data_IF_251450215379
#
_entry.id   IF_251450215379
#
_cell.length_a   1.000
_cell.length_b   1.000
_cell.length_c   1.000
_cell.angle_alpha   90.00
_cell.angle_beta   90.00
_cell.angle_gamma   90.00
#
_symmetry.space_group_name_H-M   'P 1'
#
loop_
_entity.id
_entity.type
_entity.pdbx_description
1 polymer ?
#
# COMPACT_ATOMS: atom_id res chain seq x y z
N UNK A 1 -12.47 -1.40 19.71
CA UNK A 1 -12.33 -0.79 21.12
C UNK A 1 -14.32 -0.63 21.48
N UNK A 2 -14.11 -0.49 22.89
CA UNK A 2 -15.36 -0.16 23.81
C UNK A 2 -15.37 1.22 24.03
N UNK A 3 -16.70 1.92 24.08
CA UNK A 3 -16.27 3.17 24.69
C UNK A 3 -16.09 3.17 25.95
N UNK A 4 -15.66 3.93 26.93
CA UNK A 4 -14.96 4.53 28.23
C UNK A 4 -16.30 4.26 29.05
N UNK A 5 -16.40 3.76 30.10
CA UNK A 5 -17.38 3.59 30.31
C UNK A 5 -18.39 5.07 31.29
N UNK A 6 -17.22 5.51 31.59
CA UNK A 6 -17.49 7.11 32.36
C UNK A 6 -18.39 8.13 31.41
N UNK A 7 -18.57 8.15 29.90
CA UNK A 7 -19.36 8.60 29.13
C UNK A 7 -20.43 8.76 28.95
N UNK A 8 -21.04 10.13 29.36
CA UNK A 8 -22.98 10.22 28.94
C UNK A 8 -23.13 9.38 27.61
N UNK A 9 -24.62 8.68 28.19
CA UNK A 9 -25.13 8.03 27.01
C UNK A 9 -25.23 8.76 25.06
N UNK A 10 -24.97 9.94 25.41
CA UNK A 10 -24.49 10.88 23.49
C UNK A 10 -23.60 10.72 23.53
N UNK A 11 -22.51 10.39 24.25
CA UNK A 11 -20.80 10.31 23.57
C UNK A 11 -20.49 9.16 23.16
N UNK A 12 -21.10 7.81 24.34
CA UNK A 12 -20.72 6.51 24.17
C UNK A 12 -21.34 6.33 22.51
N UNK A 13 -22.65 6.46 22.21
CA UNK A 13 -23.11 6.68 20.66
C UNK A 13 -22.14 7.08 19.57
N UNK A 14 -21.29 8.37 19.93
CA UNK A 14 -20.63 8.82 19.23
C UNK A 14 -19.63 8.29 19.11
N UNK A 15 -19.30 7.62 20.24
CA UNK A 15 -17.98 6.79 20.02
C UNK A 15 -18.21 5.41 19.09
N UNK A 16 -19.37 5.11 19.38
CA UNK A 16 -19.87 3.70 18.51
C UNK A 16 -19.51 3.98 17.33
N UNK A 17 -20.00 5.38 16.50
CA UNK A 17 -20.34 5.22 15.67
C UNK A 17 -18.86 5.72 14.94
N UNK A 18 -17.79 6.36 15.26
CA UNK A 18 -16.71 7.04 15.54
C UNK A 18 -15.64 5.67 15.09
N UNK A 19 -16.29 4.44 15.89
CA UNK A 19 -15.57 3.29 15.88
C UNK A 19 -15.58 2.60 14.15
N UNK A 20 -16.40 2.33 14.29
CA UNK A 20 -16.97 1.99 12.81
C UNK A 20 -16.60 1.78 11.64
N UNK A 21 -16.17 3.36 11.58
CA UNK A 21 -15.19 4.31 10.46
C UNK A 21 -13.71 3.78 10.67
N UNK A 22 -13.48 3.60 11.63
CA UNK A 22 -11.61 3.25 12.75
C UNK A 22 -11.35 2.14 11.92
N UNK A 23 -12.75 1.27 12.12
CA UNK A 23 -12.78 0.06 11.91
C UNK A 23 -12.27 -0.19 10.19
N UNK A 24 -13.05 0.37 9.45
CA UNK A 24 -13.46 0.14 8.30
C UNK A 24 -11.94 0.73 7.56
N UNK A 25 -11.53 1.80 8.40
CA UNK A 25 -10.11 2.33 7.73
C UNK A 25 -8.77 1.30 8.27
N UNK A 26 -8.85 0.78 9.41
CA UNK A 26 -7.84 -0.37 9.39
C UNK A 26 -8.08 -1.80 8.93
N UNK A 27 -9.60 -2.24 7.71
CA UNK A 27 -9.52 -3.32 7.54
C UNK A 27 -9.26 -2.50 5.91
N UNK A 28 -9.05 -2.12 5.46
CA UNK A 28 -8.89 -1.22 4.16
C UNK A 28 -7.42 -1.04 4.02
N UNK A 29 -6.84 -0.75 5.27
CA UNK A 29 -5.47 -0.64 5.64
C UNK A 29 -4.74 -1.83 5.30
N UNK A 30 -5.27 -2.79 5.93
CA UNK A 30 -4.41 -4.59 5.90
C UNK A 30 -5.10 -5.38 4.86
N UNK A 31 -6.05 -4.44 3.84
CA UNK A 31 -6.72 -5.30 2.57
C UNK A 31 -5.36 -4.61 1.46
N UNK A 32 -4.96 -3.48 1.46
CA UNK A 32 -4.05 -2.77 0.74
C UNK A 32 -2.62 -3.27 0.94
N UNK A 33 -2.22 -3.44 1.83
CA UNK A 33 -0.67 -4.01 2.55
C UNK A 33 -0.55 -5.69 1.80
N UNK A 34 -1.81 -6.67 2.11
CA UNK A 34 -1.97 -8.04 1.28
C UNK A 34 -2.06 -7.97 -0.08
N UNK A 35 -2.51 -7.18 -0.88
CA UNK A 35 -2.24 -6.44 -2.09
C UNK A 35 -0.81 -6.45 -2.27
N UNK A 36 0.09 -5.27 -1.64
CA UNK A 36 1.34 -5.24 -1.88
C UNK A 36 1.86 -6.31 -1.81
N UNK A 37 1.66 -6.94 -1.22
CA UNK A 37 2.60 -8.09 -0.37
C UNK A 37 2.44 -9.41 -1.83
N UNK A 38 1.51 -9.42 -2.07
CA UNK A 38 0.54 -10.53 -3.40
C UNK A 38 1.39 -9.83 -4.19
N UNK A 39 1.05 -8.69 -4.68
CA UNK A 39 1.58 -8.12 -6.30
C UNK A 39 3.50 -8.21 -6.10
N UNK A 40 4.21 -8.09 -4.94
CA UNK A 40 5.43 -8.58 -4.84
C UNK A 40 5.70 -9.56 -5.29
N UNK A 41 4.94 -11.20 -4.34
CA UNK A 41 5.37 -12.37 -4.96
C UNK A 41 5.06 -12.41 -6.60
N UNK A 42 3.75 -12.01 -7.01
CA UNK A 42 3.75 -12.04 -8.16
C UNK A 42 5.22 -11.69 -8.95
N UNK A 43 5.38 -10.15 -9.15
CA UNK A 43 6.46 -9.84 -9.69
C UNK A 43 7.65 -10.42 -9.89
N UNK A 44 8.20 -10.84 -8.63
CA UNK A 44 9.43 -12.27 -7.89
C UNK A 44 9.39 -13.25 -9.24
N UNK A 45 8.06 -14.08 -8.81
CA UNK A 45 7.51 -15.06 -10.00
C UNK A 45 8.05 -14.97 -11.77
N UNK A 46 7.25 -13.71 -12.04
CA UNK A 46 7.54 -12.90 -13.11
C UNK A 46 9.13 -12.83 -13.77
N UNK A 47 9.43 -12.69 -13.36
CA UNK A 47 11.18 -12.35 -12.56
C UNK A 47 11.83 -13.60 -12.55
N UNK A 48 11.62 -14.74 -12.08
CA UNK A 48 12.08 -16.29 -12.27
C UNK A 48 11.53 -16.83 -13.74
N UNK A 49 10.05 -16.92 -14.12
CA UNK A 49 9.35 -16.92 -15.22
C UNK A 49 10.18 -16.90 -16.34
N UNK A 50 10.57 -15.27 -16.89
CA UNK A 50 11.52 -14.97 -17.53
C UNK A 50 12.87 -15.30 -17.73
N UNK A 51 13.12 -15.86 -16.41
CA UNK A 51 14.75 -16.05 -16.02
C UNK A 51 14.82 -17.41 -16.88
N UNK A 52 13.59 -18.16 -16.57
CA UNK A 52 14.07 -19.58 -16.38
C UNK A 52 13.52 -20.12 -18.46
N UNK A 53 12.65 -19.08 -19.11
CA UNK A 53 12.88 -18.87 -20.65
C UNK A 53 13.59 -18.59 -21.21
N UNK A 54 14.04 -17.52 -20.65
CA UNK A 54 16.06 -17.38 -21.11
C UNK A 54 16.72 -17.92 -21.28
N UNK A 55 16.89 -19.20 -20.20
CA UNK A 55 17.62 -20.05 -20.15
C UNK A 55 17.38 -21.29 -21.35
N UNK A 56 15.80 -21.54 -21.29
CA UNK A 56 15.48 -22.71 -22.13
C UNK A 56 15.90 -22.07 -23.41
N UNK A 57 16.08 -20.80 -23.82
CA UNK A 57 16.03 -20.68 -25.19
C UNK A 57 14.10 -20.09 -26.00
N UNK A 58 13.23 -20.04 -24.96
CA UNK A 58 11.79 -20.04 -24.91
C UNK A 58 11.49 -18.75 -25.65
N UNK A 59 10.88 -18.10 -26.78
CA UNK A 59 10.23 -17.23 -27.08
C UNK A 59 8.79 -16.87 -25.73
N UNK A 60 8.47 -15.72 -26.23
CA UNK A 60 7.42 -15.43 -25.43
C UNK A 60 6.06 -16.09 -25.53
N UNK A 61 5.26 -16.73 -25.22
CA UNK A 61 4.04 -17.53 -25.39
C UNK A 61 3.23 -16.28 -26.28
N UNK A 62 2.39 -16.94 -27.66
CA UNK A 62 1.45 -16.32 -28.42
C UNK A 62 0.29 -15.47 -26.78
N UNK A 63 0.09 -14.74 -26.48
CA UNK A 63 -0.68 -14.84 -25.52
C UNK A 63 -1.64 -12.86 -25.37
N UNK A 64 -2.90 -12.49 -25.36
CA UNK A 64 -3.69 -11.53 -25.29
C UNK A 64 -2.46 -10.44 -24.25
N UNK A 65 -1.72 -10.28 -23.87
CA UNK A 65 -1.21 -9.78 -23.02
C UNK A 65 0.52 -9.42 -23.78
N UNK A 66 0.75 -10.76 -24.24
CA UNK A 66 1.96 -10.94 -25.14
C UNK A 66 1.72 -9.21 -26.58
N UNK A 67 0.61 -9.14 -26.86
CA UNK A 67 0.13 -8.37 -28.08
C UNK A 67 -0.58 -7.24 -27.42
N UNK A 68 -0.97 -7.00 -26.45
CA UNK A 68 -0.98 -5.65 -25.64
C UNK A 68 -0.16 -5.02 -25.50
N UNK A 69 0.81 -5.98 -24.72
CA UNK A 69 2.88 -5.61 -24.57
C UNK A 69 3.21 -4.61 -25.79
N UNK A 70 3.20 -5.84 -26.93
CA UNK A 70 3.67 -5.22 -28.07
C UNK A 70 3.21 -3.81 -29.16
N UNK A 71 2.11 -3.59 -28.19
CA UNK A 71 1.26 -2.29 -29.02
C UNK A 71 1.42 -1.31 -28.60
N UNK A 72 1.90 -1.32 -27.05
CA UNK A 72 2.55 -0.55 -26.30
C UNK A 72 3.54 0.77 -26.99
N UNK A 73 3.18 2.00 -27.37
CA UNK A 73 3.83 2.56 -28.30
C UNK A 73 5.00 3.16 -27.36
N UNK A 74 5.95 2.54 -26.41
CA UNK A 74 6.80 2.64 -25.61
C UNK A 74 7.33 0.97 -25.99
N UNK A 75 7.28 0.41 -26.68
CA UNK A 75 8.00 -1.04 -27.23
C UNK A 75 8.55 -0.67 -28.62
N UNK A 76 9.41 0.31 -28.53
CA UNK A 76 10.60 0.60 -29.74
C UNK A 76 11.15 -1.20 -29.80
N UNK A 77 10.67 -2.22 -31.22
CA UNK A 77 10.93 -3.48 -31.23
C UNK A 77 12.99 -2.67 -31.04
N UNK A 78 13.32 -3.55 -30.65
CA UNK A 78 15.03 -3.55 -30.64
C UNK A 78 15.15 -4.16 -32.43
N UNK A 79 15.76 -3.34 -33.73
CA UNK A 79 15.68 -3.55 -34.96
C UNK A 79 16.25 -5.32 -34.51
N UNK A 80 15.82 -6.31 -35.23
CA UNK A 80 16.12 -7.55 -35.43
C UNK A 80 17.10 -7.39 -36.60
N UNK A 81 17.86 -6.70 -36.80
CA UNK A 81 18.80 -6.42 -37.50
C UNK A 81 20.48 -6.32 -36.70
N UNK A 82 19.71 -7.41 -36.14
CA UNK A 82 21.19 -7.76 -35.26
C UNK A 82 22.16 -9.15 -36.12
N UNK A 83 22.78 -8.88 -37.03
CA UNK A 83 23.70 -10.17 -37.50
C UNK A 83 24.10 -11.46 -37.13
N UNK A 84 23.04 -12.20 -37.66
CA UNK A 84 22.95 -13.62 -37.22
C UNK A 84 24.95 -13.89 -36.40
N UNK A 85 25.77 -13.92 -37.11
CA UNK A 85 26.92 -14.14 -37.29
C UNK A 85 27.69 -13.33 -36.12
N UNK A 86 27.03 -12.69 -34.94
CA UNK A 86 28.32 -12.00 -33.48
C UNK A 86 26.78 -11.68 -32.79
N UNK A 87 25.96 -13.34 -32.38
CA UNK A 87 25.74 -12.82 -30.74
C UNK A 87 26.93 -12.95 -29.65
N UNK A 88 27.34 -12.05 -29.30
CA UNK A 88 28.42 -12.07 -28.32
C UNK A 88 28.25 -12.59 -27.77
N UNK A 89 29.07 -13.66 -26.53
CA UNK A 89 29.02 -13.82 -25.66
C UNK A 89 28.63 -13.86 -24.20
N UNK A 90 28.78 -11.81 -24.22
CA UNK A 90 28.57 -10.94 -23.12
C UNK A 90 27.01 -10.64 -23.35
N UNK A 91 26.49 -10.84 -24.52
CA UNK A 91 24.44 -11.22 -24.65
C UNK A 91 23.99 -12.03 -24.13
N UNK A 92 24.54 -13.28 -23.79
CA UNK A 92 23.98 -14.56 -22.95
C UNK A 92 23.42 -13.88 -21.76
N UNK A 93 22.59 -14.20 -21.35
CA UNK A 93 21.63 -13.81 -19.93
C UNK A 93 22.66 -14.72 -19.12
N UNK A 94 23.11 -14.24 -17.98
CA UNK A 94 23.89 -14.34 -16.98
C UNK A 94 23.01 -14.34 -15.33
N UNK A 95 24.02 -14.90 -14.37
CA UNK A 95 23.28 -14.43 -13.18
C UNK A 95 22.81 -13.38 -12.37
N UNK A 96 24.22 -12.40 -13.15
CA UNK A 96 24.39 -11.29 -12.55
C UNK A 96 23.20 -10.30 -13.16
N UNK A 97 22.77 -10.80 -14.89
CA UNK A 97 21.25 -10.16 -15.09
C UNK A 97 19.85 -10.39 -14.44
N UNK A 98 20.26 -11.84 -14.16
CA UNK A 98 19.07 -12.14 -13.18
C UNK A 98 18.52 -11.29 -12.03
N UNK A 99 20.18 -10.96 -11.13
CA UNK A 99 19.95 -10.78 -10.08
C UNK A 99 19.23 -9.46 -9.92
N UNK A 100 20.02 -8.41 -11.09
CA UNK A 100 19.63 -6.86 -10.87
C UNK A 100 18.25 -6.66 -11.65
N UNK A 101 17.25 -7.95 -11.90
CA UNK A 101 16.02 -7.87 -12.13
C UNK A 101 15.56 -8.20 -11.02
N UNK A 102 15.95 -8.97 -9.89
CA UNK A 102 15.23 -8.95 -8.62
C UNK A 102 15.49 -7.65 -7.55
N UNK A 103 16.46 -6.87 -7.60
CA UNK A 103 17.25 -5.94 -7.20
C UNK A 103 16.00 -4.51 -7.66
N UNK A 104 15.56 -4.63 -8.96
CA UNK A 104 14.74 -4.00 -9.34
C UNK A 104 13.34 -3.98 -8.99
N UNK A 105 12.59 -5.01 -8.65
CA UNK A 105 11.44 -5.43 -7.77
C UNK A 105 11.66 -5.05 -6.84
N UNK A 106 13.06 -5.52 -5.80
CA UNK A 106 13.05 -5.10 -4.35
C UNK A 106 13.18 -3.36 -4.03
N UNK A 107 13.33 -2.86 -5.14
CA UNK A 107 13.49 -1.14 -5.19
C UNK A 107 12.24 -0.41 -5.48
N UNK A 108 11.24 -1.48 -6.28
CA UNK A 108 10.36 -0.96 -6.74
C UNK A 108 9.15 -0.94 -5.62
N UNK A 109 9.24 -2.39 -4.95
CA UNK A 109 8.64 -2.28 -4.29
C UNK A 109 8.41 -1.79 -2.74
N UNK A 110 9.75 -1.38 -2.46
CA UNK A 110 10.16 -0.80 -0.79
C UNK A 110 9.73 0.90 -1.23
N UNK A 111 9.77 1.38 -2.83
CA UNK A 111 9.05 2.72 -2.56
C UNK A 111 7.71 2.94 -3.07
N UNK A 112 7.05 1.55 -2.98
CA UNK A 112 5.33 1.74 -3.48
C UNK A 112 4.83 1.48 -1.89
N UNK A 113 5.64 0.35 -0.76
CA UNK A 113 5.68 0.30 0.32
C UNK A 113 5.82 1.54 1.06
N UNK A 114 7.16 2.83 1.21
CA UNK A 114 6.92 3.97 1.27
C UNK A 114 5.51 4.66 1.18
N UNK A 115 5.57 4.76 0.18
CA UNK A 115 4.22 5.58 -0.57
C UNK A 115 3.33 5.25 0.16
N UNK A 116 2.72 4.06 0.14
CA UNK A 116 1.29 3.29 0.97
C UNK A 116 1.34 3.61 2.50
N UNK A 117 2.77 3.69 3.01
CA UNK A 117 2.68 4.17 4.50
C UNK A 117 2.37 5.45 4.90
N UNK A 118 2.81 6.10 3.56
CA UNK A 118 3.30 7.48 4.02
C UNK A 118 1.33 8.52 3.81
N UNK A 119 0.50 7.39 2.64
CA UNK A 119 -0.58 7.65 2.48
C UNK A 119 -1.83 7.25 3.97
N UNK A 120 -1.08 6.18 4.50
CA UNK A 120 -2.24 5.51 5.87
C UNK A 120 -1.82 6.49 7.04
N UNK A 121 -1.08 6.55 7.23
CA UNK A 121 -0.13 8.25 8.30
C UNK A 121 -1.44 9.40 7.79
N UNK A 122 -1.59 9.94 6.84
CA UNK A 122 -1.83 10.75 6.31
C UNK A 122 -3.53 10.41 6.64
N UNK A 123 -4.46 9.00 6.27
CA UNK A 123 -5.64 9.12 6.02
C UNK A 123 -6.07 8.93 7.69
N UNK A 124 -5.27 7.98 8.61
CA UNK A 124 -5.23 8.15 9.86
C UNK A 124 -5.43 9.22 10.51
N UNK A 125 -4.36 10.72 10.32
CA UNK A 125 -4.04 11.49 11.20
C UNK A 125 -5.57 12.19 10.58
N UNK A 126 -5.84 12.49 9.43
CA UNK A 126 -7.01 12.98 8.90
C UNK A 126 -8.28 13.00 9.45
N UNK A 127 -8.56 11.30 9.53
CA UNK A 127 -10.01 10.96 10.28
C UNK A 127 -9.95 11.29 11.90
N UNK A 128 -8.51 11.27 12.39
CA UNK A 128 -8.57 11.54 13.88
C UNK A 128 -8.67 12.99 13.96
N UNK A 129 -8.35 13.68 13.31
CA UNK A 129 -8.90 15.57 13.49
C UNK A 129 -10.61 15.64 13.06
N UNK A 130 -10.62 15.06 12.06
CA UNK A 130 -12.26 14.81 11.85
C UNK A 130 -13.24 14.51 13.06
N UNK A 131 -12.79 13.43 13.71
CA UNK A 131 -13.38 13.14 14.37
C UNK A 131 -13.37 13.76 15.90
N UNK A 132 -12.18 14.22 16.50
CA UNK A 132 -12.09 15.29 17.16
C UNK A 132 -12.52 16.51 17.32
N UNK A 133 -13.14 17.15 15.60
CA UNK A 133 -13.76 18.19 15.45
C UNK A 133 -15.59 17.88 15.70
N UNK A 134 -15.66 16.63 15.58
CA UNK A 134 -16.95 16.01 15.89
C UNK A 134 -17.48 16.05 17.27
N UNK A 135 -16.40 15.67 18.12
CA UNK A 135 -16.29 15.57 19.53
C UNK A 135 -16.47 16.47 20.01
N UNK A 136 -15.36 17.71 19.40
CA UNK A 136 -15.56 19.16 20.02
C UNK A 136 -17.07 19.88 19.70
N UNK A 137 -16.99 19.31 18.54
CA UNK A 137 -19.09 20.21 18.66
C UNK A 137 -19.90 18.81 19.50
N UNK A 138 -19.98 18.09 19.47
CA UNK A 138 -20.69 17.20 20.51
C UNK A 138 -20.81 17.65 22.08
N UNK A 139 -19.79 17.46 22.39
CA UNK A 139 -19.51 18.12 23.98
C UNK A 139 -19.92 19.85 24.07
N UNK A 140 -20.02 20.70 22.89
CA UNK A 140 -20.67 22.14 23.13
C UNK A 140 -21.98 22.10 22.76
N UNK A 141 -22.59 20.92 21.94
CA UNK A 141 -24.09 20.59 22.08
C UNK A 141 -24.68 20.15 23.40
N UNK A 142 -24.24 19.54 24.11
CA UNK A 142 -24.54 19.31 25.28
C UNK A 142 -24.27 19.77 26.27
N UNK A 143 -23.14 20.81 26.99
CA UNK A 143 -22.99 21.58 27.24
C UNK A 143 -22.42 23.04 26.80
N UNK A 144 -23.10 24.07 26.05
CA UNK A 144 -22.15 24.99 25.38
C UNK A 144 -21.49 26.09 26.30
N UNK A 145 -22.18 25.90 28.12
CA UNK A 145 -21.06 27.05 28.97
C UNK A 145 -20.22 26.36 29.07
N UNK A 146 -19.86 25.00 29.25
CA UNK A 146 -18.30 24.56 29.80
C UNK A 146 -18.02 24.68 28.59
N UNK A 147 -17.82 23.83 27.53
CA UNK A 147 -17.22 23.52 26.29
C UNK A 147 -17.09 24.68 25.37
N UNK A 148 -17.32 26.04 25.73
CA UNK A 148 -17.24 27.02 24.81
C UNK A 148 -15.50 27.37 24.27
N UNK A 149 -14.81 27.16 24.51
CA UNK A 149 -13.72 27.48 24.78
C UNK A 149 -12.68 26.01 24.27
N UNK A 150 -12.91 25.04 24.24
CA UNK A 150 -11.91 23.57 24.32
C UNK A 150 -11.61 23.48 22.74
N UNK A 151 -10.74 23.03 22.94
CA UNK A 151 -9.66 23.28 21.63
C UNK A 151 -9.53 21.16 21.36
N UNK A 152 -9.43 21.23 20.40
CA UNK A 152 -9.57 19.75 19.63
C UNK A 152 -8.17 19.19 20.23
N UNK A 153 -6.77 19.73 20.77
CA UNK A 153 -5.39 19.15 21.21
C UNK A 153 -5.96 19.04 22.38
N UNK A 154 -7.14 19.55 23.23
CA UNK A 154 -7.15 19.21 24.69
C UNK A 154 -7.75 17.67 24.86
N UNK A 155 -8.69 17.16 23.55
CA UNK A 155 -9.65 16.47 23.97
C UNK A 155 -8.71 15.36 24.10
N UNK A 156 -8.72 13.94 25.03
CA UNK A 156 -7.59 13.11 25.27
C UNK A 156 -7.86 12.20 23.98
N UNK A 157 -6.59 11.52 23.98
CA UNK A 157 -7.24 10.38 23.09
C UNK A 157 -7.92 8.83 23.43
N UNK A 158 -7.78 8.91 24.47
CA UNK A 158 -8.43 7.60 25.05
C UNK A 158 -9.93 7.63 24.51
N UNK A 159 -10.51 8.85 24.17
CA UNK A 159 -12.06 9.35 23.75
C UNK A 159 -11.73 9.23 22.22
N UNK A 160 -10.77 9.89 21.72
CA UNK A 160 -10.87 9.67 20.15
C UNK A 160 -9.56 9.04 19.70
N UNK A 161 -9.40 8.16 19.91
CA UNK A 161 -7.93 7.17 19.42
C UNK A 161 -7.69 7.20 17.71
N UNK A 162 -6.44 7.48 17.92
CA UNK A 162 -5.34 7.42 16.44
C UNK A 162 -5.46 6.01 16.00
N UNK A 163 -5.90 5.89 14.79
CA UNK A 163 -6.24 4.29 14.10
C UNK A 163 -4.11 4.17 13.82
N UNK A 164 -3.50 3.30 14.48
CA UNK A 164 -2.79 2.77 14.08
C UNK A 164 -2.06 2.08 13.06
N UNK A 165 -1.04 2.62 12.45
CA UNK A 165 -0.58 2.36 10.86
C UNK A 165 0.58 1.33 10.88
N UNK A 166 0.34 -0.13 10.79
CA UNK A 166 1.45 -0.66 11.44
C UNK A 166 2.22 -0.89 9.77
N UNK A 167 3.74 -0.81 10.10
CA UNK A 167 4.59 -0.91 9.33
C UNK A 167 5.45 -1.90 9.22
N UNK A 168 4.98 -2.68 10.84
CA UNK A 168 6.17 -3.87 10.39
C UNK A 168 5.41 -4.94 10.05
N UNK A 169 5.92 -4.77 8.34
CA UNK A 169 5.16 -6.33 7.82
C UNK A 169 6.36 -6.40 6.29
N UNK A 170 6.97 -7.48 6.07
CA UNK A 170 7.66 -7.99 5.33
C UNK A 170 7.58 -7.78 4.08
N UNK A 171 7.96 -7.52 2.81
CA UNK A 171 7.45 -7.44 1.52
C UNK A 171 8.03 -9.02 0.70
N UNK A 172 8.87 -9.33 1.22
CA UNK A 172 9.81 -11.13 1.14
C UNK A 172 9.16 -11.87 2.18
N UNK A 173 8.44 -13.28 1.07
CA UNK A 173 7.73 -14.12 2.16
C UNK A 173 9.33 -14.83 2.57
N UNK A 174 8.48 -15.77 4.02
CA UNK A 174 9.60 -16.51 4.75
C UNK A 174 9.68 -17.76 4.13
#
# INVERSE_FOLDING_TARGET
ITPPPSLSDPLKELFKQQEVVRMKLRLQHSIEREKLIVSNEQEVLRVHYRAARTLANQTLPFSACTVLLDAEVYNVPLDAQADDSKTSVRDRFNARQFMSWLQDVDDKFDKLKTCLLMRQQHEAAALNAVQRLEWQLKLQELDPATYKSISIYEIQEFYVPLVDVNDDFELTPI
#
